data_IF_718579337349
#
_entry.id   IF_718579337349
#
_cell.length_a   1.000
_cell.length_b   1.000
_cell.length_c   1.000
_cell.angle_alpha   90.00
_cell.angle_beta   90.00
_cell.angle_gamma   90.00
#
_symmetry.space_group_name_H-M   'P 1'
#
loop_
_entity.id
_entity.type
_entity.pdbx_description
1 polymer ?
#
# COMPACT_ATOMS: atom_id res chain seq x y z
N UNK A 1 -16.35 -8.90 -9.40
CA UNK A 1 -15.23 -7.56 -9.25
C UNK A 1 -15.35 -6.83 -10.58
N UNK A 2 -15.28 -5.18 -10.10
CA UNK A 2 -15.58 -4.37 -11.41
C UNK A 2 -14.10 -4.10 -11.29
N UNK A 3 -13.20 -4.93 -12.45
CA UNK A 3 -11.50 -4.33 -12.50
C UNK A 3 -11.58 -2.77 -13.01
N UNK A 4 -10.58 -2.64 -11.75
CA UNK A 4 -10.24 -0.95 -12.03
C UNK A 4 -9.15 -1.40 -13.30
N UNK A 5 -9.56 -0.91 -14.95
CA UNK A 5 -8.64 -1.36 -15.61
C UNK A 5 -7.25 -0.14 -15.51
N UNK A 6 -7.26 0.71 -14.39
CA UNK A 6 -5.95 1.54 -14.15
C UNK A 6 -4.84 1.09 -14.04
N UNK A 7 -4.03 1.12 -15.10
CA UNK A 7 -2.56 0.77 -14.45
C UNK A 7 -1.65 1.77 -13.90
N UNK A 8 -1.10 1.31 -12.57
CA UNK A 8 -0.38 1.92 -11.89
C UNK A 8 0.98 2.21 -12.07
N UNK A 9 1.25 2.97 -12.91
CA UNK A 9 3.17 3.53 -13.20
C UNK A 9 3.99 3.66 -12.05
N UNK A 10 5.18 3.44 -12.40
CA UNK A 10 6.33 3.50 -11.58
C UNK A 10 6.53 4.72 -10.88
N UNK A 11 5.36 6.02 -11.22
CA UNK A 11 5.51 7.22 -10.33
C UNK A 11 4.58 7.28 -9.46
N UNK A 12 3.39 6.66 -10.02
CA UNK A 12 2.13 7.19 -9.17
C UNK A 12 2.88 5.99 -7.75
N UNK A 13 2.65 4.86 -8.31
CA UNK A 13 2.81 3.76 -7.38
C UNK A 13 3.99 4.26 -5.97
N UNK A 14 5.08 4.93 -6.04
CA UNK A 14 5.82 5.76 -5.36
C UNK A 14 5.07 6.47 -4.29
N UNK A 15 4.47 7.52 -5.29
CA UNK A 15 3.46 8.44 -5.01
C UNK A 15 2.14 7.98 -3.57
N UNK A 16 1.64 6.75 -4.32
CA UNK A 16 1.04 5.71 -3.38
C UNK A 16 1.61 5.72 -1.86
N UNK A 17 2.71 5.12 -2.55
CA UNK A 17 3.43 4.83 -1.16
C UNK A 17 3.97 5.25 -0.07
N UNK A 18 4.46 6.48 -0.70
CA UNK A 18 4.89 7.93 0.26
C UNK A 18 3.83 8.35 1.06
N UNK A 19 2.61 8.59 0.89
CA UNK A 19 1.07 9.11 0.89
C UNK A 19 1.07 7.91 2.11
N UNK A 20 1.15 6.63 2.01
CA UNK A 20 0.88 5.65 2.87
C UNK A 20 1.61 5.66 4.08
N UNK A 21 3.38 5.67 3.97
CA UNK A 21 3.78 5.24 4.73
C UNK A 21 4.44 6.56 5.28
N UNK A 22 4.34 7.93 5.10
CA UNK A 22 4.69 9.13 5.90
C UNK A 22 3.21 9.26 6.66
N UNK A 23 1.90 9.23 6.02
CA UNK A 23 0.59 10.30 6.44
C UNK A 23 -0.38 9.06 6.83
N UNK A 24 -0.12 8.01 6.74
CA UNK A 24 -1.19 6.77 7.27
C UNK A 24 -1.14 5.73 7.97
N UNK A 25 0.18 5.05 7.74
CA UNK A 25 0.65 3.81 8.88
C UNK A 25 0.80 4.44 10.00
N UNK A 26 0.88 6.06 10.43
CA UNK A 26 1.45 6.36 12.05
C UNK A 26 -0.12 6.36 12.25
N UNK A 27 -1.74 6.45 11.78
CA UNK A 27 -2.88 6.86 12.05
C UNK A 27 -3.29 5.14 12.22
N UNK A 28 -2.88 4.19 11.39
CA UNK A 28 -3.54 3.04 11.48
C UNK A 28 -2.66 2.28 12.79
N UNK A 29 -1.90 2.22 13.07
CA UNK A 29 -0.95 1.87 14.03
C UNK A 29 -0.89 2.51 15.28
N UNK A 30 -1.22 3.55 15.99
CA UNK A 30 -1.47 4.43 16.96
C UNK A 30 -0.11 4.55 18.27
N UNK A 31 0.06 2.80 18.36
CA UNK A 31 0.70 3.00 19.13
C UNK A 31 2.18 2.01 19.08
N UNK A 32 2.19 1.26 17.92
CA UNK A 32 3.94 0.58 17.26
C UNK A 32 5.22 1.45 17.12
N UNK A 33 5.82 0.66 17.97
CA UNK A 33 7.04 1.14 17.43
C UNK A 33 7.72 1.04 16.27
N UNK A 34 7.76 2.10 15.52
CA UNK A 34 7.77 2.40 14.20
C UNK A 34 9.45 3.00 14.01
N UNK A 35 10.47 2.74 14.80
CA UNK A 35 11.51 2.22 15.25
C UNK A 35 12.47 1.13 14.29
N UNK A 36 11.52 0.25 14.37
CA UNK A 36 11.92 -0.97 13.54
C UNK A 36 11.93 -0.90 12.21
N UNK A 37 10.59 0.04 11.43
CA UNK A 37 10.76 -0.02 10.15
C UNK A 37 11.36 1.34 9.67
N UNK A 38 12.15 0.51 8.46
CA UNK A 38 12.61 1.82 7.29
C UNK A 38 11.29 2.15 6.75
N UNK A 39 10.17 3.03 6.75
CA UNK A 39 9.03 3.61 6.33
C UNK A 39 9.54 3.46 4.61
N UNK A 40 10.73 4.56 4.42
CA UNK A 40 11.13 4.67 2.78
C UNK A 40 11.28 3.15 1.84
N UNK A 41 11.38 2.08 2.86
CA UNK A 41 11.36 0.42 2.23
C UNK A 41 10.13 -0.44 2.38
N UNK A 42 9.69 -0.54 3.40
CA UNK A 42 9.02 -1.02 4.31
C UNK A 42 8.14 -0.26 5.20
N UNK A 43 6.61 -1.12 4.99
CA UNK A 43 5.49 -0.80 5.58
C UNK A 43 4.54 -1.61 6.06
N UNK A 44 3.63 -1.72 7.28
CA UNK A 44 2.71 -2.65 7.71
C UNK A 44 1.83 -2.39 6.75
N UNK A 45 0.75 -3.51 6.30
CA UNK A 45 -0.54 -3.74 5.61
C UNK A 45 -1.35 -3.19 6.77
N UNK A 46 -2.16 -2.59 6.73
CA UNK A 46 -3.53 -1.76 6.89
C UNK A 46 -4.30 -3.14 7.75
N UNK A 47 -4.65 -4.15 6.76
CA UNK A 47 -5.43 -5.10 7.38
C UNK A 47 -4.89 -6.38 7.89
N UNK A 48 -3.47 -6.82 7.79
CA UNK A 48 -3.32 -7.89 8.54
C UNK A 48 -2.24 -7.48 9.00
N UNK A 49 -1.45 -6.53 9.20
CA UNK A 49 -0.16 -5.84 9.83
C UNK A 49 1.24 -6.33 9.66
N UNK A 50 1.23 -7.53 8.66
CA UNK A 50 2.15 -7.83 7.54
C UNK A 50 3.37 -6.90 7.55
N UNK A 51 4.27 -7.71 7.11
CA UNK A 51 5.15 -6.28 6.21
C UNK A 51 4.95 -6.47 4.31
N UNK A 52 4.98 -5.11 4.41
CA UNK A 52 4.93 -4.79 2.50
C UNK A 52 6.13 -4.33 2.24
N UNK A 53 6.85 -5.29 1.12
CA UNK A 53 8.24 -4.09 0.98
C UNK A 53 7.68 -3.06 -0.47
N UNK A 54 8.28 -2.09 -0.43
CA UNK A 54 8.77 -0.82 -1.81
C UNK A 54 9.13 -1.62 -2.52
N UNK A 55 10.03 -2.71 -3.01
CA UNK A 55 10.80 -3.06 -4.03
C UNK A 55 9.94 -2.93 -5.15
N UNK A 56 8.51 -3.27 -5.22
CA UNK A 56 7.69 -3.52 -6.33
C UNK A 56 7.62 -2.07 -7.01
N UNK A 57 7.43 -1.01 -6.55
CA UNK A 57 8.22 -0.02 -7.53
C UNK A 57 9.59 0.52 -8.74
N UNK A 58 10.66 -0.35 -7.74
CA UNK A 58 12.15 -0.19 -8.25
C UNK A 58 11.79 -1.43 -9.34
N UNK A 59 11.10 -2.07 -9.69
CA UNK A 59 11.31 -2.82 -11.07
C UNK A 59 11.74 -4.60 -10.43
N UNK A 60 11.82 -4.79 -8.95
CA UNK A 60 11.97 -5.67 -8.17
C UNK A 60 10.24 -6.67 -8.05
N UNK A 61 10.76 -7.89 -8.21
CA UNK A 61 9.18 -8.33 -7.49
C UNK A 61 9.62 -9.01 -6.60
N UNK A 62 8.62 -8.53 -5.18
CA UNK A 62 9.35 -9.09 -3.88
C UNK A 62 8.77 -10.34 -3.76
N UNK A 63 8.93 -10.86 -2.54
CA UNK A 63 8.31 -12.16 -2.58
C UNK A 63 6.79 -11.86 -2.79
N UNK A 64 5.66 -12.29 -2.84
CA UNK A 64 4.08 -12.99 -3.08
C UNK A 64 3.74 -12.14 -1.56
N UNK A 65 4.32 -12.54 -0.56
CA UNK A 65 4.18 -12.41 1.00
C UNK A 65 4.43 -11.37 1.28
N UNK A 66 5.62 -10.45 0.80
CA UNK A 66 6.21 -8.64 0.55
C UNK A 66 5.46 -8.02 -0.19
N UNK A 67 4.17 -8.30 -1.53
CA UNK A 67 4.31 -8.02 -2.34
C UNK A 67 3.07 -7.07 -1.97
N UNK A 68 2.87 -5.78 -2.47
CA UNK A 68 1.12 -5.12 -2.23
C UNK A 68 0.56 -4.89 -3.76
N UNK A 69 -0.97 -4.41 -4.19
CA UNK A 69 -1.71 -3.68 -4.64
C UNK A 69 -2.53 -2.15 -4.34
N UNK A 70 -3.05 -1.36 -5.30
CA UNK A 70 -3.33 -0.22 -5.11
C UNK A 70 -4.60 -0.91 -4.54
N UNK A 71 -4.89 -0.35 -3.42
CA UNK A 71 -6.51 -0.22 -2.93
C UNK A 71 -6.85 0.98 -2.62
N UNK A 72 -8.14 1.25 -2.74
CA UNK A 72 -9.49 1.90 -2.21
C UNK A 72 -9.79 2.27 -0.89
N UNK A 73 -9.25 3.61 -0.25
CA UNK A 73 -9.96 3.16 1.19
C UNK A 73 -11.42 3.32 1.27
N UNK A 74 -11.96 4.23 0.34
CA UNK A 74 -13.75 4.67 0.56
C UNK A 74 -14.04 3.15 -0.47
N UNK A 75 -13.99 2.46 -1.14
CA UNK A 75 -14.34 1.63 -2.01
C UNK A 75 -15.00 2.13 -3.55
N UNK A 76 -14.75 3.27 -3.26
CA UNK A 76 -14.89 4.76 -4.79
C UNK A 76 -13.70 4.26 -5.70
N UNK A 77 -14.31 3.21 -7.05
CA UNK A 77 -12.72 2.69 -7.53
C UNK A 77 -12.93 3.71 -8.68
N UNK A 78 -13.27 4.72 -8.71
CA UNK A 78 -13.34 5.99 -9.68
C UNK A 78 -12.52 7.58 -8.92
N UNK A 79 -11.67 7.51 -7.76
CA UNK A 79 -11.47 8.14 -7.06
C UNK A 79 -10.17 7.74 -6.76
N UNK A 80 -9.35 8.33 -7.73
CA UNK A 80 -7.79 8.14 -7.98
C UNK A 80 -6.85 8.92 -7.06
N UNK A 81 -7.42 9.77 -5.95
CA UNK A 81 -6.73 11.07 -5.10
C UNK A 81 -5.45 10.31 -3.85
N UNK A 82 -4.70 10.99 -3.89
CA UNK A 82 -3.67 9.58 -3.00
C UNK A 82 -4.10 9.66 -1.70
N UNK A 83 -4.98 10.46 -1.31
CA UNK A 83 -5.96 10.29 0.48
C UNK A 83 -6.79 8.95 0.20
N UNK A 84 -7.34 8.44 -1.13
CA UNK A 84 -7.92 7.51 -1.06
C UNK A 84 -7.44 6.31 -1.18
N UNK A 85 -6.10 6.10 -1.92
CA UNK A 85 -5.08 5.05 -2.47
C UNK A 85 -4.63 5.00 -1.50
N UNK A 86 -4.29 3.43 -1.05
CA UNK A 86 -3.12 2.80 -0.33
C UNK A 86 -2.57 1.62 -1.13
N UNK A 87 -1.73 0.96 -0.41
CA UNK A 87 -0.84 -0.72 -0.79
C UNK A 87 -1.26 -1.17 0.19
N UNK A 88 -2.17 -2.32 -0.56
CA UNK A 88 -2.41 -3.41 0.61
C UNK A 88 -2.03 -4.93 0.01
N UNK A 89 -1.81 -6.05 0.76
CA UNK A 89 -1.33 -7.31 0.37
C UNK A 89 -2.27 -7.75 -0.47
N UNK A 90 -2.38 -8.33 -2.25
CA UNK A 90 -3.09 -9.02 -2.81
C UNK A 90 -4.29 -9.76 -2.03
N UNK A 91 -4.13 -10.54 -1.42
CA UNK A 91 -4.93 -11.05 -0.82
C UNK A 91 -5.77 -10.74 0.62
N UNK A 92 -5.21 -9.13 1.04
CA UNK A 92 -5.67 -8.50 2.13
C UNK A 92 -7.08 -7.53 0.59
N UNK A 93 -6.45 -7.38 -0.07
CA UNK A 93 -7.52 -6.54 -0.87
C UNK A 93 -8.77 -7.55 -1.55
N UNK A 94 -8.41 -8.40 -1.71
CA UNK A 94 -9.21 -9.30 -2.34
C UNK A 94 -10.54 -9.88 -1.29
N UNK A 95 -10.60 -9.40 -0.15
CA UNK A 95 -11.32 -10.04 1.21
C UNK A 95 -12.27 -8.81 1.48
N UNK A 96 -12.09 -7.97 0.61
CA UNK A 96 -13.08 -6.77 1.07
C UNK A 96 -14.42 -7.11 0.75
#
# INVERSE_FOLDING_TARGET
MKENNHKWGRYERNSIWKSYAMNKVQKYFEHKDYSKYDLFQEAPCKYCGQLMLKAQYQDIQPNKDYSWVVDYIDTNFTNNTLENLQPAHPWCCNKK
#
